data_IF_830551611691
#
_entry.id   IF_830551611691
#
_cell.length_a   1.000
_cell.length_b   1.000
_cell.length_c   1.000
_cell.angle_alpha   90.00
_cell.angle_beta   90.00
_cell.angle_gamma   90.00
#
_symmetry.space_group_name_H-M   'P 1'
#
loop_
_entity.id
_entity.type
_entity.pdbx_description
1 polymer ?
#
# COMPACT_ATOMS: atom_id res chain seq x y z
N UNK A 1 9.21 11.02 -16.16
CA UNK A 1 10.60 10.57 -15.87
C UNK A 1 11.15 9.70 -16.82
N UNK A 2 12.43 9.74 -17.46
CA UNK A 2 13.11 9.10 -18.48
C UNK A 2 13.05 7.39 -17.75
N UNK A 3 12.16 6.57 -18.22
CA UNK A 3 11.68 5.34 -18.29
C UNK A 3 13.34 4.30 -18.38
N UNK A 4 14.64 4.83 -18.33
CA UNK A 4 15.65 4.52 -18.77
C UNK A 4 15.91 2.72 -18.24
N UNK A 5 15.51 2.25 -18.99
CA UNK A 5 15.87 0.67 -18.64
C UNK A 5 15.84 0.06 -17.78
N UNK A 6 14.03 -0.58 -17.02
CA UNK A 6 13.76 -1.18 -16.07
C UNK A 6 14.05 -2.86 -16.44
N UNK A 7 14.81 -3.53 -15.80
CA UNK A 7 15.13 -4.56 -15.86
C UNK A 7 13.61 -5.61 -16.40
N UNK A 8 14.39 -6.40 -17.90
CA UNK A 8 12.97 -7.42 -18.52
C UNK A 8 13.05 -8.71 -17.47
N UNK A 9 11.16 -9.00 -17.39
CA UNK A 9 11.35 -10.02 -16.72
C UNK A 9 11.85 -11.15 -17.13
N UNK A 10 12.55 -12.62 -16.62
CA UNK A 10 12.84 -13.45 -17.24
C UNK A 10 11.69 -14.56 -17.54
N UNK A 11 11.99 -14.81 -18.75
CA UNK A 11 10.57 -15.90 -18.97
C UNK A 11 10.72 -17.41 -17.79
N UNK A 12 11.62 -17.74 -16.69
CA UNK A 12 11.56 -18.95 -16.05
C UNK A 12 10.71 -18.10 -14.61
N UNK A 13 10.43 -17.21 -14.77
CA UNK A 13 9.92 -16.07 -13.69
C UNK A 13 8.56 -15.64 -14.15
N UNK A 14 7.74 -17.26 -13.51
CA UNK A 14 6.07 -16.81 -14.12
C UNK A 14 5.30 -16.98 -13.13
N UNK A 15 5.65 -16.38 -12.03
CA UNK A 15 4.59 -15.96 -11.23
C UNK A 15 3.52 -14.55 -11.23
N UNK A 16 2.46 -15.02 -10.58
CA UNK A 16 0.95 -13.91 -10.44
C UNK A 16 1.61 -13.23 -10.05
N UNK A 17 1.12 -11.86 -10.50
CA UNK A 17 1.44 -10.19 -10.10
C UNK A 17 0.26 -9.93 -9.32
N UNK A 18 0.33 -9.40 -7.66
CA UNK A 18 -0.76 -8.87 -7.10
C UNK A 18 -0.18 -7.78 -6.85
N UNK A 19 -0.95 -6.54 -6.72
CA UNK A 19 -1.15 -5.48 -6.00
C UNK A 19 -1.18 -5.35 -4.62
N UNK A 20 -1.12 -4.69 -3.68
CA UNK A 20 -1.83 -4.69 -2.28
C UNK A 20 -1.02 -3.23 -1.42
N UNK A 21 -2.24 -2.30 -1.42
CA UNK A 21 -2.75 -0.79 -0.86
C UNK A 21 -3.04 -0.99 0.13
N UNK A 22 -2.54 -0.33 0.99
CA UNK A 22 -2.63 -0.54 2.55
C UNK A 22 -3.82 1.03 2.61
N UNK A 23 -4.49 1.30 3.81
CA UNK A 23 -5.25 2.26 3.94
C UNK A 23 -4.20 3.58 4.64
N UNK A 24 -4.86 4.76 4.33
CA UNK A 24 -4.06 5.86 5.09
C UNK A 24 -3.98 7.11 4.16
N UNK A 25 -5.31 7.49 4.18
CA UNK A 25 -6.18 8.96 3.41
C UNK A 25 -4.93 9.71 2.14
N UNK A 26 -4.53 11.35 3.17
CA UNK A 26 -4.17 11.68 1.60
C UNK A 26 -2.83 10.81 1.73
N UNK A 27 -2.01 10.19 2.33
CA UNK A 27 -0.90 9.29 1.75
C UNK A 27 -0.64 8.49 0.56
N UNK A 28 -2.16 7.96 0.61
CA UNK A 28 -2.29 6.89 -0.61
C UNK A 28 -1.87 7.64 -2.16
N UNK A 29 -1.81 8.66 -2.52
CA UNK A 29 -0.63 9.21 -3.65
C UNK A 29 0.95 8.95 -3.82
N UNK A 30 1.00 8.69 -2.30
CA UNK A 30 2.38 7.87 -2.69
C UNK A 30 2.43 6.01 -3.22
N UNK A 31 1.13 5.61 -2.83
CA UNK A 31 0.81 4.27 -4.13
C UNK A 31 0.61 4.89 -5.46
N UNK A 32 0.33 5.55 -5.35
CA UNK A 32 -0.21 6.69 -6.95
C UNK A 32 1.12 6.33 -8.08
N UNK A 33 2.15 6.75 -7.04
CA UNK A 33 3.29 7.07 -7.63
C UNK A 33 4.19 5.63 -7.64
N UNK A 34 3.66 4.58 -6.72
CA UNK A 34 4.34 3.31 -7.00
C UNK A 34 3.70 2.75 -8.15
N UNK A 35 2.69 3.39 -8.30
CA UNK A 35 1.91 2.24 -9.69
C UNK A 35 2.23 2.81 -10.75
N UNK A 36 2.43 3.82 -10.86
CA UNK A 36 2.85 4.70 -12.21
C UNK A 36 4.08 3.55 -12.85
N UNK A 37 5.47 3.16 -11.78
CA UNK A 37 5.94 2.90 -12.50
C UNK A 37 6.09 1.22 -12.24
N UNK A 38 5.19 0.54 -11.32
CA UNK A 38 4.57 -0.74 -11.63
C UNK A 38 4.20 -0.58 -12.90
N UNK A 39 3.09 0.14 -13.22
CA UNK A 39 2.28 -0.13 -14.83
C UNK A 39 3.76 0.23 -16.15
N UNK A 40 4.97 0.60 -15.52
CA UNK A 40 5.45 0.63 -17.06
C UNK A 40 6.86 -0.55 -17.14
N UNK A 41 5.95 -1.50 -16.07
CA UNK A 41 7.25 -2.64 -15.85
C UNK A 41 6.41 -3.73 -16.59
N UNK A 42 7.10 -4.65 -16.74
CA UNK A 42 6.26 -6.28 -17.14
C UNK A 42 6.12 -7.07 -16.08
N UNK A 43 5.74 -6.40 -14.73
CA UNK A 43 5.14 -6.72 -13.52
C UNK A 43 3.40 -6.37 -13.09
N UNK A 44 3.09 -6.09 -14.42
CA UNK A 44 1.55 -5.01 -14.59
C UNK A 44 0.72 -6.55 -13.80
N UNK A 45 0.04 -6.17 -12.40
CA UNK A 45 -1.02 -6.79 -11.68
C UNK A 45 -1.42 -7.21 -12.38
N UNK A 46 -2.36 -9.03 -12.08
CA UNK A 46 -3.28 -9.13 -13.11
C UNK A 46 -4.48 -9.45 -11.18
N UNK A 47 -4.17 -8.97 -10.68
CA UNK A 47 -5.06 -8.57 -8.91
C UNK A 47 -4.75 -7.56 -8.23
N UNK A 48 -5.29 -6.63 -7.74
CA UNK A 48 -5.18 -5.38 -7.12
C UNK A 48 -6.18 -5.94 -5.70
N UNK A 49 -5.97 -5.02 -4.31
CA UNK A 49 -6.65 -5.57 -3.18
C UNK A 49 -6.40 -3.88 -2.87
N UNK A 50 -6.86 -3.57 -2.00
CA UNK A 50 -7.02 -2.16 -1.02
C UNK A 50 -7.92 -2.68 -0.07
N UNK A 51 -7.42 -1.10 1.14
CA UNK A 51 -8.32 -0.68 2.23
C UNK A 51 -8.00 0.54 2.00
N UNK A 52 -9.41 1.19 2.46
CA UNK A 52 -9.51 2.71 2.49
C UNK A 52 -9.27 3.46 1.40
N UNK A 53 -8.50 4.41 1.44
CA UNK A 53 -7.67 4.83 0.10
C UNK A 53 -7.16 3.99 -0.62
N UNK A 54 -6.61 3.16 -0.27
CA UNK A 54 -5.80 1.65 -1.18
C UNK A 54 -7.06 1.23 -2.23
N UNK A 55 -8.54 1.22 -1.34
CA UNK A 55 -9.42 0.10 -2.25
C UNK A 55 -9.72 1.32 -3.26
N UNK A 56 -9.73 2.67 -3.17
CA UNK A 56 -9.92 3.63 -3.96
C UNK A 56 -8.97 3.56 -5.12
N UNK A 57 -7.92 3.80 -5.04
CA UNK A 57 -6.77 3.60 -6.07
C UNK A 57 -6.93 1.92 -6.45
N UNK A 58 -6.99 1.31 -6.24
CA UNK A 58 -7.41 0.03 -6.73
C UNK A 58 -8.34 -0.06 -7.74
N UNK A 59 -9.61 0.31 -7.09
CA UNK A 59 -10.89 0.44 -7.94
C UNK A 59 -10.64 1.31 -9.30
N UNK A 60 -9.96 2.58 -9.41
CA UNK A 60 -9.58 3.08 -10.31
C UNK A 60 -8.40 2.18 -11.52
N UNK A 61 -7.83 1.90 -10.80
CA UNK A 61 -6.40 0.95 -11.63
C UNK A 61 -7.34 -0.49 -12.30
N UNK A 62 -8.20 -0.95 -11.42
CA UNK A 62 -8.56 -2.48 -12.20
C UNK A 62 -9.79 -2.17 -12.99
N UNK A 63 -10.77 -1.03 -12.89
CA UNK A 63 -11.85 -0.48 -13.63
C UNK A 63 -10.91 0.01 -14.72
N UNK A 64 -10.07 0.35 -15.03
CA UNK A 64 -9.61 1.28 -16.64
C UNK A 64 -8.72 0.38 -17.53
N UNK A 65 -8.96 0.64 -18.42
CA UNK A 65 -7.64 0.29 -19.52
C UNK A 65 -6.20 0.83 -18.95
N UNK A 66 -5.15 -0.43 -19.06
CA UNK A 66 -4.00 -0.54 -18.42
C UNK A 66 -3.31 1.09 -19.50
N UNK A 67 -3.30 2.07 -20.46
CA UNK A 67 -2.79 2.70 -20.56
C UNK A 67 -3.32 4.00 -20.07
N UNK A 68 -4.70 3.82 -19.36
CA UNK A 68 -5.38 5.11 -18.52
C UNK A 68 -5.46 5.14 -17.43
N UNK A 69 -4.99 4.36 -16.75
CA UNK A 69 -4.83 4.02 -15.42
C UNK A 69 -4.23 4.88 -14.46
N UNK A 70 -2.69 5.20 -15.44
CA UNK A 70 -2.22 6.08 -13.89
C UNK A 70 -2.13 7.60 -14.76
N UNK A 71 -3.48 8.25 -16.04
CA UNK A 71 -3.95 9.54 -16.29
C UNK A 71 -5.23 9.36 -15.20
N UNK A 72 -5.88 8.19 -15.00
CA UNK A 72 -7.34 8.46 -14.10
C UNK A 72 -6.85 8.20 -12.38
N UNK A 73 -5.65 7.77 -12.16
CA UNK A 73 -5.12 8.05 -10.93
C UNK A 73 -4.72 9.74 -10.71
N UNK A 74 -3.73 9.84 -11.44
CA UNK A 74 -3.63 11.16 -11.48
C UNK A 74 -5.00 12.27 -11.12
N UNK A 75 -6.22 12.34 -12.27
CA UNK A 75 -7.19 12.82 -12.34
C UNK A 75 -7.76 13.11 -10.72
N UNK A 76 -8.09 11.64 -9.84
CA UNK A 76 -8.56 11.66 -8.75
C UNK A 76 -7.67 12.53 -7.86
N UNK A 77 -6.34 12.31 -7.47
CA UNK A 77 -5.52 12.74 -6.73
C UNK A 77 -5.39 14.57 -7.20
N UNK A 78 -5.63 15.13 -8.64
CA UNK A 78 -5.60 16.40 -8.95
C UNK A 78 -6.92 16.94 -8.71
N UNK A 79 -8.40 16.33 -8.56
CA UNK A 79 -9.72 16.62 -7.85
C UNK A 79 -9.78 16.81 -6.32
N UNK A 80 -9.33 16.19 -5.55
CA UNK A 80 -9.56 15.65 -3.75
C UNK A 80 -8.08 16.63 -3.29
N UNK A 81 -7.38 17.21 -4.12
CA UNK A 81 -6.23 17.88 -3.24
C UNK A 81 -6.63 19.21 -3.82
N UNK A 82 -6.52 20.26 -2.55
CA UNK A 82 -6.61 21.68 -2.49
C UNK A 82 -5.17 22.33 -3.57
N UNK A 83 -5.86 23.13 -4.77
CA UNK A 83 -4.92 24.16 -5.06
C UNK A 83 -3.86 25.04 -4.33
N UNK A 84 -2.64 25.08 -4.39
CA UNK A 84 -1.83 25.90 -3.51
C UNK A 84 -2.06 26.97 -3.74
N UNK A 85 -2.64 27.37 -4.37
CA UNK A 85 -2.58 28.86 -4.95
C UNK A 85 -2.88 30.23 -4.17
N UNK A 86 -2.30 29.93 -2.36
CA UNK A 86 -2.63 30.70 -1.57
C UNK A 86 -1.20 30.74 -0.73
N UNK A 87 0.02 30.07 -1.20
CA UNK A 87 1.13 29.82 -0.62
C UNK A 87 2.39 29.33 -1.71
N UNK A 88 3.62 29.95 -1.34
CA UNK A 88 4.97 29.79 -2.36
C UNK A 88 5.29 28.35 -2.21
N UNK A 89 5.14 27.33 -3.19
CA UNK A 89 5.82 26.46 -3.79
C UNK A 89 7.27 26.29 -3.05
N UNK A 90 8.00 24.73 -2.30
CA UNK A 90 9.47 24.86 -1.85
C UNK A 90 9.29 25.63 -0.93
N UNK A 91 8.88 25.39 0.12
CA UNK A 91 8.75 25.85 1.85
C UNK A 91 9.47 24.99 2.24
N UNK A 92 10.90 24.89 2.99
CA UNK A 92 11.23 23.79 3.89
C UNK A 92 11.35 24.45 5.38
N UNK A 93 11.69 22.96 6.72
CA UNK A 93 11.53 23.51 8.04
C UNK A 93 10.34 23.71 8.42
N UNK A 94 10.17 24.51 9.19
CA UNK A 94 9.11 25.16 10.11
C UNK A 94 7.97 26.03 9.56
N UNK A 95 8.37 26.55 8.09
CA UNK A 95 7.40 27.22 7.43
C UNK A 95 6.58 26.17 6.88
N UNK A 96 7.19 25.01 6.20
CA UNK A 96 6.66 24.06 5.24
C UNK A 96 5.85 23.67 6.45
N UNK A 97 6.52 23.17 7.67
CA UNK A 97 5.58 22.42 8.46
C UNK A 97 4.36 22.91 9.12
N UNK A 98 4.26 24.76 9.34
CA UNK A 98 3.22 25.49 9.38
C UNK A 98 2.38 25.27 8.16
N UNK A 99 2.54 25.02 7.50
CA UNK A 99 2.00 25.04 6.10
C UNK A 99 0.95 23.54 6.02
N UNK A 100 1.61 22.64 6.19
CA UNK A 100 1.45 21.24 6.35
C UNK A 100 -0.20 21.16 6.80
N UNK A 101 0.10 22.01 8.29
CA UNK A 101 -0.96 21.83 9.53
C UNK A 101 -2.20 22.75 9.31
N UNK A 102 -2.15 23.93 8.48
CA UNK A 102 -3.31 24.54 8.19
C UNK A 102 -4.24 24.00 7.15
N UNK A 103 -3.24 23.41 6.08
CA UNK A 103 -4.15 22.60 5.07
C UNK A 103 -4.50 21.70 5.49
N UNK A 104 -4.16 21.07 6.64
CA UNK A 104 -4.84 19.89 6.96
C UNK A 104 -6.06 20.18 7.78
N UNK A 105 -5.96 21.53 8.98
CA UNK A 105 -7.16 21.75 9.27
C UNK A 105 -8.06 22.54 8.42
N UNK A 106 -7.86 23.00 7.28
CA UNK A 106 -8.55 23.29 6.11
C UNK A 106 -9.54 22.12 5.35
N UNK A 107 -8.71 21.25 5.08
CA UNK A 107 -9.38 19.75 4.72
C UNK A 107 -10.46 19.55 5.39
N UNK A 108 -10.00 19.55 7.14
CA UNK A 108 -11.21 18.91 8.14
C UNK A 108 -12.45 20.67 7.84
N UNK A 109 -12.36 21.38 7.91
CA UNK A 109 -13.42 22.49 7.83
C UNK A 109 -13.78 22.53 6.64
N UNK A 110 -13.35 22.53 5.66
CA UNK A 110 -14.05 22.86 4.39
C UNK A 110 -14.39 21.40 3.16
N UNK A 111 -13.85 20.27 4.02
CA UNK A 111 -14.10 18.94 3.07
C UNK A 111 -12.72 19.28 2.10
N UNK A 112 -13.04 18.27 0.89
CA UNK A 112 -12.49 17.55 -0.35
C UNK A 112 -12.94 17.69 -1.19
N UNK A 113 -12.96 18.57 -2.27
CA UNK A 113 -13.49 18.23 -3.80
C UNK A 113 -14.05 16.90 -3.80
N UNK A 114 -15.22 16.58 -4.49
CA UNK A 114 -15.03 15.09 -5.08
C UNK A 114 -14.36 13.85 -4.06
N UNK A 115 -14.64 14.19 -3.06
CA UNK A 115 -14.58 13.44 -1.93
C UNK A 115 -15.64 13.21 -0.61
N UNK A 116 -15.45 14.71 0.10
CA UNK A 116 -16.45 14.61 1.25
C UNK A 116 -16.62 16.06 1.76
N UNK A 117 -17.70 16.13 2.51
CA UNK A 117 -18.15 17.65 2.54
C UNK A 117 -18.57 17.59 4.29
N UNK A 118 -18.19 18.66 4.96
CA UNK A 118 -18.85 18.65 6.31
C UNK A 118 -19.44 18.99 6.33
N UNK A 119 -20.58 17.85 7.56
CA UNK A 119 -22.41 18.43 7.77
C UNK A 119 -22.49 19.63 8.41
N UNK A 120 -23.84 20.63 8.19
CA UNK A 120 -23.79 21.85 8.42
C UNK A 120 -24.44 21.54 10.43
N UNK A 121 -23.75 22.15 10.87
CA UNK A 121 -23.99 22.73 12.34
C UNK A 121 -25.85 22.28 12.62
N UNK A 122 -26.42 22.44 11.80
CA UNK A 122 -28.09 22.35 11.90
C UNK A 122 -28.44 21.13 11.74
N UNK A 123 -27.62 20.56 11.05
CA UNK A 123 -27.92 18.72 11.11
C UNK A 123 -27.63 17.99 12.24
N UNK A 124 -26.73 18.58 13.55
CA UNK A 124 -26.70 17.88 14.84
C UNK A 124 -27.89 17.92 15.25
N UNK A 125 -28.69 18.82 15.21
CA UNK A 125 -30.18 19.15 16.38
C UNK A 125 -31.20 18.97 15.67
N UNK A 126 -31.31 18.28 14.43
CA UNK A 126 -32.19 17.37 13.58
C UNK A 126 -32.36 16.25 14.71
N UNK A 127 -34.10 15.58 14.37
CA UNK A 127 -34.44 14.41 15.07
C UNK A 127 -33.75 13.16 14.26
N UNK A 128 -32.89 13.16 13.51
CA UNK A 128 -32.82 12.00 13.42
C UNK A 128 -30.40 12.92 12.93
N UNK A 129 -30.16 12.60 14.28
CA UNK A 129 -28.45 12.58 14.29
C UNK A 129 -27.99 12.08 13.51
N UNK A 130 -26.75 12.76 12.75
CA UNK A 130 -26.30 12.27 11.72
C UNK A 130 -24.95 11.68 12.54
N UNK A 131 -25.02 10.42 12.15
CA UNK A 131 -23.94 9.21 12.38
C UNK A 131 -22.49 9.54 11.94
N UNK A 132 -22.15 10.77 11.48
CA UNK A 132 -21.01 10.78 10.67
C UNK A 132 -20.34 12.61 10.72
N UNK A 133 -19.21 12.95 11.08
CA UNK A 133 -18.91 14.39 10.75
C UNK A 133 -19.27 14.92 9.48
N UNK A 134 -18.71 14.02 8.15
CA UNK A 134 -18.53 14.55 6.88
C UNK A 134 -19.98 13.91 6.34
N UNK A 135 -20.05 14.42 5.16
CA UNK A 135 -21.19 13.56 3.59
C UNK A 135 -20.02 13.37 2.74
N UNK A 136 -19.97 11.64 2.26
CA UNK A 136 -19.12 11.06 1.15
C UNK A 136 -20.12 11.40 -0.35
N UNK A 137 -20.99 11.58 -0.31
CA UNK A 137 -21.46 11.19 -1.64
C UNK A 137 -20.96 11.97 -2.88
N UNK A 138 -20.19 12.87 -2.62
CA UNK A 138 -19.62 13.30 -3.83
C UNK A 138 -18.33 12.41 -3.98
N UNK A 139 -17.90 11.34 -3.37
CA UNK A 139 -17.02 10.59 -3.53
C UNK A 139 -17.83 9.13 -4.65
N UNK A 140 -18.74 9.20 -4.63
CA UNK A 140 -19.71 8.22 -5.44
C UNK A 140 -19.29 8.72 -7.06
N UNK A 141 -20.08 9.55 -6.96
CA UNK A 141 -20.16 10.73 -8.41
C UNK A 141 -18.49 10.56 -8.82
N UNK A 142 -17.66 10.92 -8.21
CA UNK A 142 -16.28 10.90 -8.27
C UNK A 142 -15.70 9.22 -8.91
N UNK A 143 -16.18 8.64 -8.32
CA UNK A 143 -16.20 6.35 -8.75
C UNK A 143 -16.54 6.33 -10.01
N UNK A 144 -18.07 6.82 -9.93
CA UNK A 144 -18.52 6.54 -11.20
C UNK A 144 -18.01 7.08 -12.44
N UNK A 145 -17.22 8.37 -12.30
CA UNK A 145 -16.73 9.27 -13.39
C UNK A 145 -15.43 8.07 -13.84
N UNK A 146 -14.71 8.31 -12.88
CA UNK A 146 -13.29 7.32 -12.87
C UNK A 146 -13.21 5.99 -12.90
N UNK A 147 -14.40 5.03 -12.75
CA UNK A 147 -13.91 3.94 -12.80
C UNK A 147 -14.66 3.17 -14.01
N UNK A 148 -14.72 2.49 -14.49
CA UNK A 148 -15.18 2.10 -15.46
C UNK A 148 -15.79 0.27 -14.83
N UNK A 149 -17.26 0.38 -14.50
CA UNK A 149 -17.65 -0.99 -13.18
C UNK A 149 -17.76 -1.56 -14.04
N UNK A 150 -18.33 -1.24 -15.34
CA UNK A 150 -18.94 -2.85 -16.10
C UNK A 150 -17.42 -3.48 -16.76
N UNK A 151 -16.04 -2.45 -16.80
CA UNK A 151 -14.87 -3.19 -17.48
C UNK A 151 -14.60 -4.12 -16.02
N UNK A 152 -14.62 -3.47 -15.01
CA UNK A 152 -14.27 -4.16 -14.00
C UNK A 152 -14.74 -5.75 -13.52
N UNK A 153 -15.94 -5.69 -13.57
CA UNK A 153 -16.69 -6.65 -13.67
C UNK A 153 -17.14 -7.88 -14.15
N UNK A 154 -16.11 -7.73 -15.49
CA UNK A 154 -15.65 -8.56 -17.08
C UNK A 154 -14.74 -9.48 -16.65
N UNK A 155 -14.96 -10.50 -16.68
CA UNK A 155 -14.27 -12.02 -16.50
C UNK A 155 -12.44 -12.00 -16.70
N UNK A 156 -12.23 -11.11 -17.94
CA UNK A 156 -10.91 -10.91 -18.95
C UNK A 156 -9.63 -10.00 -17.94
N UNK A 157 -10.34 -9.20 -16.91
CA UNK A 157 -9.72 -8.17 -16.22
C UNK A 157 -8.88 -8.63 -15.04
N UNK A 158 -8.55 -7.36 -14.84
CA UNK A 158 -7.50 -6.88 -13.19
C UNK A 158 -8.22 -7.33 -12.13
N UNK A 159 -8.58 -8.23 -11.44
CA UNK A 159 -9.21 -8.07 -9.92
C UNK A 159 -8.90 -7.11 -9.30
N UNK A 160 -10.14 -7.32 -9.00
CA UNK A 160 -10.03 -6.35 -7.26
C UNK A 160 -10.95 -6.87 -6.09
N UNK A 161 -10.35 -6.48 -5.35
CA UNK A 161 -10.57 -6.68 -3.86
C UNK A 161 -10.69 -5.62 -3.12
N UNK A 162 -11.94 -5.58 -2.42
CA UNK A 162 -11.97 -4.28 -1.31
C UNK A 162 -11.98 -5.05 -0.10
N UNK A 163 -11.51 -4.51 1.46
CA UNK A 163 -11.61 -4.88 2.18
C UNK A 163 -12.76 -3.71 3.75
N UNK A 164 -14.29 -4.40 3.90
CA UNK A 164 -15.07 -3.81 4.87
C UNK A 164 -15.07 -4.18 6.27
N UNK A 165 -15.69 -3.75 7.22
CA UNK A 165 -15.69 -4.02 8.34
C UNK A 165 -17.35 -3.98 8.57
N UNK A 166 -17.60 -4.63 8.56
CA UNK A 166 -19.42 -5.38 8.92
C UNK A 166 -20.02 -4.58 10.39
N UNK A 167 -20.66 -3.72 10.19
CA UNK A 167 -20.76 -3.19 11.73
C UNK A 167 -21.49 -3.82 12.62
N UNK A 168 -22.27 -4.73 12.33
CA UNK A 168 -23.39 -5.62 13.70
C UNK A 168 -22.39 -6.53 13.92
N UNK A 169 -21.72 -7.34 13.24
CA UNK A 169 -20.45 -8.47 13.76
C UNK A 169 -18.88 -8.17 13.88
N UNK A 170 -19.05 -6.60 13.75
CA UNK A 170 -17.34 -6.90 13.87
C UNK A 170 -16.51 -7.57 12.57
N UNK A 171 -17.30 -8.62 12.12
CA UNK A 171 -16.21 -8.98 11.13
C UNK A 171 -15.58 -8.19 9.84
N UNK A 172 -14.20 -8.18 9.81
CA UNK A 172 -13.95 -7.96 8.30
C UNK A 172 -14.31 -8.95 7.24
N UNK A 173 -14.79 -8.37 6.51
CA UNK A 173 -15.25 -9.14 5.22
C UNK A 173 -14.28 -8.08 3.50
N UNK A 174 -14.29 -9.50 2.46
CA UNK A 174 -13.99 -8.72 1.12
C UNK A 174 -14.98 -8.49 0.49
N UNK A 175 -15.07 -7.73 -0.32
CA UNK A 175 -16.20 -7.52 -1.91
C UNK A 175 -15.06 -8.09 -3.04
N UNK A 176 -15.16 -9.38 -3.42
CA UNK A 176 -14.11 -9.54 -4.70
C UNK A 176 -14.75 -9.29 -6.25
N UNK A 177 -14.01 -9.13 -7.40
CA UNK A 177 -15.00 -9.54 -8.62
C UNK A 177 -14.58 -10.32 -9.45
N UNK A 178 -14.21 -11.68 -8.60
CA UNK A 178 -14.11 -12.74 -8.95
C UNK A 178 -15.69 -13.59 -8.89
N UNK A 179 -16.11 -13.01 -7.35
CA UNK A 179 -17.40 -13.99 -7.00
C UNK A 179 -18.43 -13.06 -6.71
N UNK A 180 -18.35 -11.55 -7.24
CA UNK A 180 -19.41 -10.90 -7.30
C UNK A 180 -19.38 -9.61 -7.77
N UNK A 181 -20.62 -9.41 -8.43
CA UNK A 181 -20.07 -7.84 -8.98
C UNK A 181 -19.79 -7.00 -8.05
N UNK A 182 -18.86 -5.77 -8.62
CA UNK A 182 -18.34 -4.70 -7.66
C UNK A 182 -19.14 -3.74 -7.75
N UNK A 183 -19.76 -2.75 -7.59
CA UNK A 183 -20.28 -1.38 -7.39
C UNK A 183 -19.65 -0.13 -6.58
N UNK A 184 -19.74 1.00 -6.75
CA UNK A 184 -18.98 2.06 -6.28
C UNK A 184 -19.35 1.38 -4.57
N UNK A 185 -20.60 1.64 -3.99
CA UNK A 185 -20.69 1.12 -2.66
C UNK A 185 -19.53 0.30 -1.85
N UNK A 186 -19.03 -0.77 -2.61
CA UNK A 186 -18.34 -1.56 -1.91
C UNK A 186 -16.82 -0.64 -1.93
N UNK A 187 -16.80 0.01 -2.49
CA UNK A 187 -15.03 0.84 -2.40
C UNK A 187 -15.49 2.02 -1.20
N UNK A 188 -16.89 2.66 -1.20
CA UNK A 188 -17.05 3.71 -0.40
C UNK A 188 -16.67 2.94 0.94
N UNK A 189 -17.86 1.71 1.01
CA UNK A 189 -17.86 1.03 2.49
C UNK A 189 -16.58 0.79 3.22
N UNK A 190 -15.18 0.71 1.90
CA UNK A 190 -13.70 0.29 2.35
C UNK A 190 -13.26 1.21 2.82
N UNK A 191 -13.99 2.45 2.51
CA UNK A 191 -13.02 4.13 2.90
C UNK A 191 -13.92 4.46 3.95
N UNK A 192 -15.13 4.05 4.56
CA UNK A 192 -16.03 4.78 5.50
C UNK A 192 -15.56 4.65 7.03
N UNK A 193 -14.40 5.46 6.83
CA UNK A 193 -13.70 5.72 8.42
C UNK A 193 -14.55 5.97 9.30
N UNK A 194 -14.91 5.70 10.48
CA UNK A 194 -16.11 6.54 11.88
C UNK A 194 -15.05 7.16 12.70
N UNK A 195 -15.57 7.91 13.40
CA UNK A 195 -16.76 8.86 12.82
C UNK A 195 -16.61 9.60 12.05
N UNK A 196 -16.09 10.23 11.09
CA UNK A 196 -15.64 10.74 10.32
C UNK A 196 -16.74 10.89 8.85
N UNK A 197 -16.69 9.58 8.21
CA UNK A 197 -17.56 8.98 7.35
C UNK A 197 -18.22 8.17 7.87
N UNK A 198 -19.79 8.35 7.24
CA UNK A 198 -21.02 7.52 7.05
C UNK A 198 -20.99 5.79 6.94
N UNK A 199 -20.91 5.21 7.96
CA UNK A 199 -21.52 3.41 7.02
C UNK A 199 -22.07 3.77 5.68
N UNK A 200 -21.38 2.20 5.14
CA UNK A 200 -22.50 2.55 3.81
C UNK A 200 -23.31 0.95 4.01
N UNK A 201 -24.82 1.56 3.18
CA UNK A 201 -25.36 -0.06 3.23
C UNK A 201 -25.23 -0.43 1.90
N UNK A 202 -25.13 -1.82 1.82
CA UNK A 202 -24.91 -3.06 1.08
C UNK A 202 -25.68 -4.19 1.33
N UNK A 203 -27.06 -4.06 0.76
CA UNK A 203 -28.02 -5.21 0.44
C UNK A 203 -28.42 -5.47 2.02
N UNK A 204 -28.78 -4.43 2.75
CA UNK A 204 -29.54 -4.84 3.93
C UNK A 204 -28.39 -4.82 5.01
N UNK A 205 -27.65 -4.41 4.72
CA UNK A 205 -26.01 -4.46 6.28
C UNK A 205 -25.15 -3.88 5.65
N UNK A 206 -24.80 -2.67 7.29
CA UNK A 206 -23.52 -1.78 7.06
C UNK A 206 -22.94 -2.05 7.31
N UNK A 207 -21.72 -1.05 6.77
CA UNK A 207 -20.45 -1.45 6.65
C UNK A 207 -19.52 -0.27 7.02
N UNK A 208 -18.38 0.00 7.49
CA UNK A 208 -17.39 0.74 7.86
C UNK A 208 -15.87 0.09 7.55
N UNK A 209 -14.99 1.20 7.53
CA UNK A 209 -13.57 0.90 6.52
C UNK A 209 -13.15 -0.45 7.26
N UNK A 210 -12.39 -1.01 6.48
CA UNK A 210 -11.48 -2.20 6.62
C UNK A 210 -10.62 -1.92 7.55
N UNK A 211 -9.83 -0.68 7.53
CA UNK A 211 -8.75 -0.35 8.08
C UNK A 211 -8.98 -0.67 10.01
N UNK A 212 -9.89 -0.66 10.29
CA UNK A 212 -10.84 -0.63 11.64
C UNK A 212 -10.36 -2.13 12.48
N UNK A 213 -10.03 -3.11 11.38
CA UNK A 213 -9.98 -4.34 11.90
C UNK A 213 -8.43 -4.97 11.23
N UNK A 214 -8.03 -4.69 9.68
CA UNK A 214 -7.10 -5.00 9.48
C UNK A 214 -7.09 -3.77 7.99
N UNK A 215 -5.52 -3.25 7.85
CA UNK A 215 -5.08 -2.29 7.04
C UNK A 215 -4.68 -2.69 5.62
N UNK A 216 -4.44 -3.79 5.80
CA UNK A 216 -3.23 -4.44 4.70
C UNK A 216 -3.96 -5.61 4.25
N UNK A 217 -4.70 -5.57 2.96
CA UNK A 217 -5.49 -6.76 2.37
C UNK A 217 -4.36 -7.93 1.97
N UNK A 218 -2.84 -8.32 2.73
CA UNK A 218 -2.04 -8.62 2.13
C UNK A 218 -2.54 -10.52 2.48
N UNK A 219 -2.97 -11.04 3.70
CA UNK A 219 -3.56 -12.33 4.19
C UNK A 219 -4.63 -12.76 3.42
N UNK A 220 -5.57 -12.03 2.64
CA UNK A 220 -6.68 -12.12 2.53
C UNK A 220 -6.01 -12.63 0.60
N UNK A 221 -4.86 -11.65 0.16
CA UNK A 221 -4.45 -12.52 -1.58
C UNK A 221 -3.77 -13.73 -1.08
N UNK A 222 -2.65 -13.63 0.07
CA UNK A 222 -1.90 -14.62 -0.11
C UNK A 222 -2.66 -16.22 0.31
N UNK A 223 -3.76 -16.20 1.32
CA UNK A 223 -4.40 -17.38 1.81
C UNK A 223 -5.43 -18.12 0.71
N UNK A 224 -6.19 -16.84 -0.14
CA UNK A 224 -6.96 -17.48 -1.38
C UNK A 224 -6.76 -18.45 -2.16
N UNK A 225 -7.42 -19.59 -1.78
CA UNK A 225 -7.60 -20.84 -2.80
C UNK A 225 -8.44 -20.63 -4.14
N UNK A 226 -7.81 -21.41 -5.43
CA UNK A 226 -6.75 -22.69 -5.21
C UNK A 226 -5.47 -21.26 -5.04
N UNK A 227 -4.68 -22.12 -4.07
CA UNK A 227 -3.25 -21.22 -3.76
C UNK A 227 -2.43 -21.29 -5.03
N UNK A 228 -1.62 -20.00 -5.67
CA UNK A 228 -0.91 -19.57 -6.79
C UNK A 228 0.46 -19.28 -6.93
N UNK A 229 1.42 -19.32 -7.04
CA UNK A 229 2.71 -18.93 -6.73
C UNK A 229 2.43 -17.47 -7.11
N UNK A 230 2.99 -16.21 -5.92
CA UNK A 230 2.75 -15.10 -6.56
C UNK A 230 3.86 -13.77 -6.21
N UNK A 231 4.34 -12.75 -7.09
CA UNK A 231 4.80 -11.80 -6.75
C UNK A 231 3.86 -10.87 -6.02
N UNK A 232 4.05 -10.40 -5.13
CA UNK A 232 2.61 -9.59 -4.05
C UNK A 232 3.53 -8.06 -4.05
N UNK A 233 3.53 -6.79 -4.65
CA UNK A 233 4.20 -5.93 -4.33
C UNK A 233 3.09 -5.11 -3.35
N UNK A 234 3.63 -5.21 -1.81
CA UNK A 234 2.80 -4.43 -0.60
C UNK A 234 3.62 -2.90 -0.53
N UNK A 235 2.41 -2.30 -1.04
CA UNK A 235 2.61 -1.06 -0.44
C UNK A 235 2.00 -0.46 0.88
N UNK A 236 2.45 -0.31 1.73
CA UNK A 236 2.29 0.39 3.01
C UNK A 236 2.20 1.88 3.04
N UNK A 237 1.88 2.40 3.55
CA UNK A 237 2.08 3.86 4.39
C UNK A 237 2.05 4.64 5.27
N UNK A 238 2.41 3.16 6.41
CA UNK A 238 2.92 3.43 7.66
C UNK A 238 3.75 2.70 8.29
N UNK A 239 5.16 3.27 8.91
CA UNK A 239 6.09 2.51 9.08
C UNK A 239 6.29 1.89 10.56
N UNK A 240 6.66 0.87 10.67
CA UNK A 240 6.94 0.52 11.96
C UNK A 240 7.66 0.58 12.73
N UNK A 241 8.99 1.15 12.18
CA UNK A 241 10.36 1.96 12.75
C UNK A 241 9.94 2.78 12.86
N UNK A 242 10.58 3.99 13.73
CA UNK A 242 10.82 5.12 13.88
C UNK A 242 11.30 5.95 15.57
N UNK A 243 11.50 7.17 15.45
CA UNK A 243 12.14 7.76 16.36
C UNK A 243 11.53 7.79 17.51
N UNK A 244 12.20 8.06 18.61
CA UNK A 244 11.28 8.30 20.00
C UNK A 244 10.79 9.55 20.09
N UNK A 245 9.50 9.80 19.97
CA UNK A 245 9.23 11.16 20.26
C UNK A 245 9.24 12.12 21.01
N UNK A 246 9.62 13.11 21.00
CA UNK A 246 9.75 14.40 21.62
C UNK A 246 8.79 15.41 22.02
N UNK A 247 7.97 15.15 21.47
CA UNK A 247 6.61 16.11 21.70
C UNK A 247 5.47 15.91 21.20
N UNK A 248 4.36 16.05 21.61
CA UNK A 248 2.83 15.36 21.70
C UNK A 248 2.45 15.02 20.14
N UNK A 249 2.58 15.91 18.96
CA UNK A 249 2.25 15.60 17.81
C UNK A 249 3.07 14.30 17.48
N UNK A 250 4.42 14.47 17.68
CA UNK A 250 4.88 12.97 17.32
C UNK A 250 4.64 11.92 18.12
N UNK A 251 3.76 11.82 19.70
CA UNK A 251 3.75 11.21 20.23
C UNK A 251 2.29 10.37 19.60
N UNK A 252 1.52 11.36 19.06
CA UNK A 252 0.02 10.88 18.10
C UNK A 252 0.46 10.33 16.79
N UNK A 253 1.34 11.10 16.03
CA UNK A 253 2.24 10.35 14.86
C UNK A 253 2.68 8.90 15.02
N UNK A 254 3.64 8.81 16.17
CA UNK A 254 4.13 7.67 16.59
C UNK A 254 2.87 6.55 16.86
N UNK A 255 1.76 6.57 17.32
CA UNK A 255 0.86 5.80 18.12
C UNK A 255 0.03 4.98 16.64
N UNK A 256 -0.10 6.25 16.43
CA UNK A 256 -1.02 5.93 14.74
C UNK A 256 -0.29 5.01 13.71
N UNK A 257 1.31 5.26 13.38
CA UNK A 257 2.26 4.54 12.69
C UNK A 257 2.08 2.95 13.25
N UNK A 258 2.59 2.78 14.56
CA UNK A 258 2.78 1.65 15.34
C UNK A 258 0.75 0.62 15.29
N UNK A 259 0.27 1.25 15.54
CA UNK A 259 -1.10 0.75 15.35
C UNK A 259 -1.08 0.10 13.96
N UNK A 260 -1.19 0.75 13.14
CA UNK A 260 -1.39 0.57 11.36
C UNK A 260 -0.22 -0.72 11.02
N UNK A 261 0.89 0.29 11.18
CA UNK A 261 2.11 -0.50 10.43
C UNK A 261 1.98 -2.57 11.30
N UNK A 262 1.90 -2.40 12.76
CA UNK A 262 1.78 -3.65 13.34
C UNK A 262 1.22 -5.05 13.21
N UNK A 263 0.16 -4.36 12.92
CA UNK A 263 -1.31 -5.07 12.24
C UNK A 263 -0.67 -6.24 10.64
N UNK A 264 -0.12 -5.31 9.52
CA UNK A 264 0.77 -5.61 8.85
C UNK A 264 1.59 -6.89 9.18
N UNK A 265 2.67 -6.67 9.84
CA UNK A 265 3.83 -7.22 9.96
C UNK A 265 3.54 -8.74 10.49
N UNK A 266 2.57 -8.61 11.94
CA UNK A 266 1.93 -9.78 12.53
C UNK A 266 1.02 -10.28 11.59
N UNK A 267 0.69 -10.14 10.45
CA UNK A 267 -0.28 -10.66 9.37
C UNK A 267 0.55 -11.99 8.87
N UNK A 268 1.73 -10.85 8.22
CA UNK A 268 3.18 -11.14 7.12
C UNK A 268 3.43 -12.43 8.26
N UNK A 269 4.10 -12.56 9.17
CA UNK A 269 5.07 -13.31 10.01
C UNK A 269 3.92 -14.93 9.97
N UNK A 270 2.74 -14.46 10.90
CA UNK A 270 1.72 -15.75 10.97
C UNK A 270 1.37 -16.23 9.66
N UNK A 271 1.47 -15.47 8.09
CA UNK A 271 1.23 -15.90 6.94
C UNK A 271 2.95 -16.95 7.08
N UNK A 272 3.72 -16.35 6.87
CA UNK A 272 4.87 -16.86 6.47
C UNK A 272 4.99 -18.67 7.60
N UNK A 273 5.10 -18.23 8.77
CA UNK A 273 5.43 -19.57 9.55
C UNK A 273 3.79 -20.61 9.17
N UNK A 274 2.93 -20.25 8.71
CA UNK A 274 1.80 -21.24 8.48
C UNK A 274 1.91 -21.70 7.26
N UNK A 275 2.81 -21.31 5.79
CA UNK A 275 3.40 -21.81 4.84
C UNK A 275 4.44 -22.63 4.64
N UNK A 276 4.96 -22.56 5.78
CA UNK A 276 6.52 -23.24 6.45
C UNK A 276 6.30 -23.97 6.70
N UNK A 277 5.09 -24.62 7.44
CA UNK A 277 4.25 -25.66 8.01
C UNK A 277 3.91 -26.36 6.80
N UNK A 278 3.44 -25.58 5.75
CA UNK A 278 2.54 -26.32 4.50
C UNK A 278 3.51 -26.88 3.92
N UNK A 279 4.93 -25.88 3.79
CA UNK A 279 5.95 -26.89 2.78
C UNK A 279 6.27 -27.96 3.15
N UNK A 280 6.53 -28.18 4.87
CA UNK A 280 7.27 -29.35 5.51
C UNK A 280 6.28 -30.59 5.76
N UNK A 281 5.00 -30.24 5.81
CA UNK A 281 3.76 -31.32 5.10
C UNK A 281 4.10 -31.75 4.05
N UNK A 282 4.25 -31.22 2.77
CA UNK A 282 4.51 -31.53 1.37
C UNK A 282 5.75 -32.42 1.00
N UNK A 283 6.84 -32.02 2.17
CA UNK A 283 8.27 -32.61 2.04
C UNK A 283 7.97 -33.95 3.20
N UNK A 284 7.71 -33.76 4.06
CA UNK A 284 7.45 -35.15 4.47
C UNK A 284 6.13 -36.02 4.17
N UNK A 285 5.21 -35.91 3.24
CA UNK A 285 4.32 -36.51 2.10
C UNK A 285 5.11 -37.00 1.32
N UNK A 286 6.28 -36.35 0.70
CA UNK A 286 7.44 -36.71 -0.33
C UNK A 286 8.23 -37.73 0.17
N UNK A 287 8.77 -38.10 1.33
CA UNK A 287 9.89 -39.03 2.02
C UNK A 287 9.31 -40.06 2.21
N UNK A 288 7.57 -39.98 2.00
CA UNK A 288 6.78 -41.09 2.26
C UNK A 288 6.93 -42.64 1.68
N UNK A 289 6.69 -43.88 1.85
CA UNK A 289 6.81 -44.96 0.83
C UNK A 289 5.72 -45.37 0.25
N UNK A 290 5.41 -45.32 -1.14
CA UNK A 290 4.34 -45.33 -1.82
C UNK A 290 3.03 -46.16 -1.00
N UNK A 291 3.47 -47.19 -0.68
CA UNK A 291 2.12 -47.82 -0.01
C UNK A 291 1.41 -46.91 1.66
N UNK A 292 2.49 -45.84 1.89
CA UNK A 292 1.64 -44.91 3.17
C UNK A 292 1.06 -44.09 2.21
N UNK A 293 2.10 -43.20 1.30
CA UNK A 293 0.98 -41.96 0.69
C UNK A 293 -0.17 -42.58 -0.28
N UNK A 294 -0.35 -43.84 -0.68
CA UNK A 294 -1.89 -44.48 -0.97
C UNK A 294 -3.03 -44.34 0.00
N UNK A 295 -2.85 -44.00 1.45
CA UNK A 295 -3.68 -44.06 2.24
C UNK A 295 -4.14 -42.63 2.68
N UNK A 296 -5.72 -43.28 3.30
CA UNK A 296 -6.46 -41.53 3.47
C UNK A 296 -5.89 -40.80 4.66
N UNK A 297 -5.25 -41.50 5.33
CA UNK A 297 -4.17 -40.03 5.94
C UNK A 297 -4.09 -39.52 5.23
N UNK A 298 -2.57 -40.09 4.80
CA UNK A 298 -1.85 -39.29 4.37
C UNK A 298 -2.21 -38.16 2.85
N UNK A 299 -3.35 -38.48 2.17
CA UNK A 299 -3.69 -38.13 1.19
C UNK A 299 -4.55 -37.03 2.19
N UNK A 300 -5.03 -37.34 2.95
CA UNK A 300 -5.84 -35.79 3.64
C UNK A 300 -4.51 -34.87 4.21
N UNK A 301 -3.92 -35.57 4.73
CA UNK A 301 -2.67 -34.19 5.34
C UNK A 301 -2.08 -33.82 3.88
N UNK A 302 -2.02 -34.65 2.93
CA UNK A 302 -0.96 -33.25 1.92
C UNK A 302 -1.83 -32.81 1.44
N UNK A 303 -3.68 -32.64 1.80
CA UNK A 303 -4.21 -31.22 1.20
C UNK A 303 -4.03 -30.30 1.97
N UNK A 304 -3.30 -30.06 3.18
CA UNK A 304 -2.76 -29.11 3.74
C UNK A 304 -1.73 -28.57 3.31
N UNK A 305 -0.92 -29.34 2.72
CA UNK A 305 0.33 -29.16 2.17
C UNK A 305 0.62 -28.08 0.84
N UNK A 306 1.61 -27.42 0.88
CA UNK A 306 1.23 -26.26 -0.27
C UNK A 306 3.12 -26.29 -0.91
N UNK A 307 2.96 -26.39 -2.40
CA UNK A 307 4.19 -25.99 -2.49
C UNK A 307 4.41 -24.76 -4.06
N UNK A 308 3.33 -24.01 -3.25
CA UNK A 308 3.56 -22.74 -3.55
C UNK A 308 4.43 -21.54 -3.35
N UNK A 309 5.09 -20.59 -3.72
CA UNK A 309 6.23 -20.08 -3.19
C UNK A 309 5.67 -18.45 -3.72
N UNK A 310 5.82 -17.82 -2.62
CA UNK A 310 4.91 -16.33 -2.45
C UNK A 310 6.56 -15.22 -2.54
N UNK A 311 6.53 -14.23 -3.11
CA UNK A 311 7.70 -13.21 -2.91
C UNK A 311 6.97 -12.07 -3.07
N UNK A 312 7.34 -11.50 -1.69
CA UNK A 312 6.97 -10.27 -1.18
C UNK A 312 7.67 -9.14 -1.24
N UNK A 313 6.93 -8.26 -2.11
CA UNK A 313 7.95 -7.00 -2.21
C UNK A 313 7.49 -6.11 -1.17
N UNK A 314 8.26 -5.54 -0.37
CA UNK A 314 7.61 -4.29 0.54
C UNK A 314 7.85 -2.94 -0.26
N UNK A 315 7.03 -1.88 0.04
CA UNK A 315 7.36 -0.75 -0.63
C UNK A 315 6.57 0.24 0.60
N UNK A 316 7.37 0.69 1.55
CA UNK A 316 7.00 1.34 2.64
C UNK A 316 6.85 2.92 2.49
N UNK A 317 6.23 3.46 2.54
CA UNK A 317 6.45 5.03 2.67
C UNK A 317 7.09 5.62 4.19
N UNK A 318 8.80 6.09 3.82
CA UNK A 318 9.05 6.67 4.75
C UNK A 318 9.48 8.33 4.25
N UNK A 319 9.06 8.67 4.87
CA UNK A 319 9.08 10.36 4.39
C UNK A 319 10.74 10.57 5.56
N UNK A 320 11.55 11.38 5.05
CA UNK A 320 12.51 12.12 5.72
C UNK A 320 12.85 12.68 6.71
N UNK A 321 11.31 13.35 7.17
CA UNK A 321 10.68 14.42 8.21
C UNK A 321 9.89 14.02 8.74
N UNK A 322 9.54 13.99 10.46
CA UNK A 322 8.35 13.95 10.92
C UNK A 322 7.10 14.55 10.27
N UNK A 323 5.99 14.11 9.48
CA UNK A 323 4.96 14.92 9.08
C UNK A 323 4.03 15.07 9.91
N UNK A 324 4.07 14.95 11.11
CA UNK A 324 3.01 15.30 12.28
C UNK A 324 2.01 14.30 11.69
N UNK A 325 0.42 14.28 12.85
CA UNK A 325 -0.56 13.70 13.19
C UNK A 325 -1.32 13.60 12.56
N UNK A 326 -1.43 14.66 11.42
CA UNK A 326 -2.41 15.16 10.54
C UNK A 326 -1.84 14.65 9.21
N UNK A 327 -0.78 13.67 9.27
CA UNK A 327 -0.23 13.61 7.63
C UNK A 327 -1.41 12.82 6.97
N UNK A 328 -2.18 12.14 7.23
CA UNK A 328 -3.45 11.00 6.55
C UNK A 328 -4.63 11.92 6.05
N UNK A 329 -4.55 13.37 6.80
CA UNK A 329 -5.91 14.27 5.97
C UNK A 329 -5.47 15.83 5.45
N UNK A 330 -3.62 15.34 5.52
CA UNK A 330 -3.30 16.75 4.98
C UNK A 330 -2.97 16.74 2.87
N UNK A 331 -4.03 17.16 2.47
CA UNK A 331 -4.70 17.03 1.06
C UNK A 331 -4.14 18.37 0.32
N UNK A 332 -3.26 18.82 0.33
CA UNK A 332 -2.60 19.90 -0.12
C UNK A 332 -2.04 19.42 -1.68
N UNK A 333 -1.77 19.93 -2.69
CA UNK A 333 -1.40 20.06 -4.11
C UNK A 333 0.30 19.47 -4.26
N UNK A 334 0.48 20.40 -3.36
CA UNK A 334 2.63 19.97 -3.18
C UNK A 334 2.99 18.69 -2.32
N UNK A 335 2.06 18.35 -1.24
CA UNK A 335 2.53 17.39 -0.59
C UNK A 335 2.29 15.87 -1.31
N UNK A 336 1.20 16.37 -2.17
CA UNK A 336 0.32 14.90 -3.25
C UNK A 336 1.41 14.50 -4.17
N UNK A 337 1.61 15.93 -4.52
CA UNK A 337 2.92 15.99 -5.94
C UNK A 337 4.41 14.96 -5.10
N UNK A 338 4.38 15.64 -3.63
CA UNK A 338 6.11 15.07 -3.37
C UNK A 338 5.74 13.35 -2.49
N UNK A 339 4.71 13.38 -2.54
CA UNK A 339 4.68 11.99 -2.01
C UNK A 339 3.99 10.43 -3.50
N UNK A 340 3.71 11.45 -4.44
CA UNK A 340 3.85 10.89 -5.48
C UNK A 340 5.23 10.30 -6.68
N UNK A 341 5.99 11.58 -6.44
CA UNK A 341 7.23 11.55 -6.62
C UNK A 341 8.39 10.28 -5.71
N UNK A 342 7.96 10.72 -4.26
CA UNK A 342 8.57 9.28 -3.54
C UNK A 342 8.45 8.08 -3.85
N UNK A 343 6.93 7.82 -4.46
CA UNK A 343 6.44 6.72 -4.58
C UNK A 343 6.86 6.48 -6.10
N UNK A 344 7.33 6.90 -6.84
CA UNK A 344 7.82 6.47 -7.87
C UNK A 344 9.15 5.78 -8.26
N UNK A 345 9.97 6.99 -7.07
CA UNK A 345 11.20 6.63 -6.88
C UNK A 345 11.64 5.34 -6.34
N UNK A 346 10.86 4.84 -4.89
CA UNK A 346 10.92 3.89 -4.22
C UNK A 346 10.66 2.45 -4.97
N UNK A 347 9.59 2.32 -5.72
CA UNK A 347 9.24 1.89 -7.40
C UNK A 347 10.14 1.53 -8.23
N UNK A 348 10.86 2.29 -8.92
CA UNK A 348 12.37 2.31 -9.63
C UNK A 348 13.22 1.74 -9.21
N UNK A 349 13.52 2.34 -8.01
CA UNK A 349 14.90 1.67 -6.99
C UNK A 349 14.75 0.24 -6.95
N UNK A 350 13.66 -0.25 -6.48
CA UNK A 350 12.97 -1.58 -6.14
C UNK A 350 12.90 -2.42 -7.22
N UNK A 351 12.31 -2.15 -8.36
CA UNK A 351 12.52 -2.41 -9.69
C UNK A 351 13.58 -2.86 -10.43
N UNK A 352 14.33 -1.92 -10.34
CA UNK A 352 15.87 -2.14 -10.87
C UNK A 352 16.57 -2.96 -9.79
N UNK A 353 16.80 -3.39 -8.50
CA UNK A 353 17.41 -3.82 -7.92
C UNK A 353 16.59 -5.69 -8.11
N UNK A 354 15.11 -5.77 -8.32
CA UNK A 354 14.64 -7.14 -8.58
C UNK A 354 14.62 -8.08 -7.94
N UNK A 355 15.32 -8.34 -6.52
CA UNK A 355 16.04 -9.45 -5.88
C UNK A 355 15.40 -10.78 -5.74
N UNK A 356 13.60 -10.74 -5.81
CA UNK A 356 13.00 -11.49 -6.44
C UNK A 356 13.29 -12.56 -7.69
N UNK A 357 13.86 -12.31 -8.50
CA UNK A 357 14.48 -12.80 -9.20
C UNK A 357 15.76 -13.60 -9.55
N UNK A 358 15.96 -13.86 -8.15
CA UNK A 358 17.23 -14.82 -7.88
C UNK A 358 16.34 -16.64 -7.60
N UNK A 359 16.73 -17.34 -7.93
CA UNK A 359 16.61 -19.03 -7.57
C UNK A 359 15.74 -18.75 -6.30
N UNK A 360 14.78 -19.38 -5.85
CA UNK A 360 14.13 -20.09 -4.71
C UNK A 360 14.60 -21.30 -3.94
N UNK A 361 15.69 -21.59 -2.94
CA UNK A 361 15.45 -22.82 -2.46
C UNK A 361 14.17 -23.55 -2.15
N UNK A 362 14.10 -25.06 -2.95
CA UNK A 362 12.59 -25.72 -2.72
C UNK A 362 12.34 -25.63 -1.35
N UNK A 363 12.79 -25.54 0.11
CA UNK A 363 12.64 -25.28 0.83
C UNK A 363 11.77 -24.17 1.44
N UNK A 364 12.08 -22.91 0.85
CA UNK A 364 12.06 -21.56 1.27
C UNK A 364 10.48 -21.71 0.79
N UNK A 365 9.15 -21.46 0.85
CA UNK A 365 7.96 -20.94 0.52
C UNK A 365 7.48 -19.45 0.66
N UNK A 366 8.52 -18.82 1.24
CA UNK A 366 8.19 -17.29 1.36
C UNK A 366 9.55 -16.62 1.65
N UNK A 367 9.36 -15.38 0.59
CA UNK A 367 10.48 -14.64 0.96
C UNK A 367 10.04 -12.79 0.87
N UNK A 368 10.49 -12.33 1.83
CA UNK A 368 10.21 -10.62 1.56
C UNK A 368 11.12 -9.60 1.46
N UNK A 369 10.75 -9.13 1.13
CA UNK A 369 12.18 -7.86 0.62
C UNK A 369 11.51 -6.36 1.01
N UNK A 370 12.60 -5.83 1.47
CA UNK A 370 12.12 -4.36 1.49
C UNK A 370 13.36 -3.99 1.32
N UNK A 371 14.07 -3.54 -0.16
CA UNK A 371 14.92 -3.03 -0.43
C UNK A 371 15.51 -1.82 -0.41
N UNK A 372 14.80 -0.71 -0.24
CA UNK A 372 14.63 0.57 -0.11
C UNK A 372 15.12 0.54 1.53
N UNK A 373 14.92 -0.27 2.80
CA UNK A 373 15.50 -0.23 4.58
C UNK A 373 16.86 -1.20 4.12
N UNK A 374 17.18 -2.59 2.96
CA UNK A 374 18.51 -2.59 3.08
C UNK A 374 19.37 -1.57 2.36
N UNK A 375 19.17 -0.78 1.85
CA UNK A 375 19.70 0.58 1.17
C UNK A 375 19.79 1.59 1.94
N UNK A 376 19.20 1.33 3.21
CA UNK A 376 19.25 2.52 3.99
C UNK A 376 20.42 2.25 5.29
N UNK A 377 19.92 0.92 5.86
CA UNK A 377 20.82 0.18 6.99
C UNK A 377 22.41 0.04 5.90
N UNK A 378 22.85 -0.48 4.90
CA UNK A 378 23.79 -0.15 4.64
C UNK A 378 24.10 0.87 4.29
N UNK A 379 23.83 2.17 4.19
CA UNK A 379 24.25 4.08 4.31
C UNK A 379 24.57 4.28 5.26
N UNK A 380 23.95 3.64 6.29
CA UNK A 380 24.06 3.87 8.09
C UNK A 380 25.31 3.14 8.33
N UNK A 381 25.31 1.98 7.99
CA UNK A 381 26.89 1.13 7.92
C UNK A 381 28.20 1.48 7.99
N UNK A 382 27.64 2.29 6.55
CA UNK A 382 29.39 2.64 5.97
C UNK A 382 29.54 4.19 6.72
N UNK A 383 28.84 4.84 7.33
CA UNK A 383 28.98 6.40 7.58
C UNK A 383 29.54 5.78 9.18
N UNK A 384 28.97 5.27 9.76
CA UNK A 384 30.37 4.36 10.91
C UNK A 384 31.58 3.85 11.24
N UNK A 385 31.25 3.13 10.23
CA UNK A 385 32.52 2.75 9.49
C UNK A 385 33.73 4.26 8.82
N UNK A 386 33.49 4.91 8.11
CA UNK A 386 33.77 5.98 7.91
C UNK A 386 34.40 7.30 9.07
N UNK A 387 33.30 6.80 10.04
CA UNK A 387 33.61 7.77 11.54
C UNK A 387 34.60 7.15 12.37
N UNK A 388 34.42 6.00 12.11
CA UNK A 388 35.44 4.89 13.10
C UNK A 388 36.88 4.92 12.36
N UNK A 389 36.98 5.24 11.09
CA UNK A 389 38.34 5.71 10.42
C UNK A 389 39.42 6.98 11.14
N UNK A 390 40.43 6.82 10.68
CA UNK A 390 41.30 8.09 11.38
C UNK A 390 41.13 9.48 10.45
N UNK A 391 40.88 10.49 11.13
CA UNK A 391 40.33 11.34 10.46
C UNK A 391 41.42 12.12 8.84
N UNK A 392 40.65 11.90 7.79
CA UNK A 392 40.81 12.40 6.65
C UNK A 392 40.25 14.23 6.46
N UNK A 393 40.65 14.91 6.70
CA UNK A 393 39.89 16.58 6.53
C UNK A 393 38.96 16.29 5.58
N UNK A 394 37.57 16.56 5.82
CA UNK A 394 36.90 17.22 4.74
C UNK A 394 35.00 17.74 4.81
N UNK A 395 34.99 18.89 5.32
CA UNK A 395 33.68 19.20 5.98
C UNK A 395 32.60 19.37 5.25
N UNK A 396 31.48 19.18 5.88
CA UNK A 396 29.65 19.65 5.10
C UNK A 396 29.00 18.97 4.38
N UNK A 397 28.12 18.06 5.12
CA UNK A 397 26.79 18.13 4.44
C UNK A 397 25.79 17.34 4.36
N UNK A 398 25.06 17.11 5.71
CA UNK A 398 24.70 15.78 6.34
C UNK A 398 23.03 15.19 5.20
N UNK A 399 22.70 16.08 4.76
CA UNK A 399 21.26 15.76 3.96
C UNK A 399 21.95 15.70 2.27
N UNK A 400 22.86 16.40 1.91
CA UNK A 400 23.39 15.96 0.58
C UNK A 400 24.35 14.55 0.70
N UNK A 401 24.41 14.03 1.79
CA UNK A 401 25.12 12.51 1.70
C UNK A 401 23.80 11.66 1.40
N UNK A 402 22.74 11.54 2.00
CA UNK A 402 21.76 10.53 1.99
C UNK A 402 21.41 10.72 0.33
N UNK A 403 20.84 12.05 -0.24
CA UNK A 403 20.73 11.99 -1.73
C UNK A 403 22.03 11.67 -2.58
N UNK A 404 22.88 11.62 -1.87
CA UNK A 404 24.53 11.18 -2.70
C UNK A 404 24.25 9.68 -2.84
N UNK A 405 23.84 9.06 -1.68
CA UNK A 405 23.97 7.54 -1.44
C UNK A 405 22.68 7.15 -2.66
N UNK A 406 21.92 7.33 -2.22
CA UNK A 406 20.72 6.49 -2.89
C UNK A 406 21.24 7.00 -4.59
N UNK A 407 21.69 8.23 -5.31
CA UNK A 407 22.12 8.28 -6.43
C UNK A 407 23.61 7.34 -6.87
N UNK A 408 24.26 7.13 -5.41
CA UNK A 408 24.99 5.62 -6.06
C UNK A 408 24.68 4.42 -5.91
N UNK A 409 23.88 3.99 -4.90
CA UNK A 409 23.01 2.88 -5.12
C UNK A 409 22.25 2.69 -6.49
N UNK A 410 22.18 3.71 -7.31
CA UNK A 410 21.55 3.48 -8.49
C UNK A 410 22.51 3.50 -9.47
N UNK A 411 23.66 3.98 -9.06
CA UNK A 411 24.91 3.71 -10.13
C UNK A 411 25.51 2.27 -10.01
N UNK A 412 25.45 1.89 -8.41
CA UNK A 412 25.90 0.28 -8.21
C UNK A 412 25.09 -0.61 -9.14
N UNK A 413 24.22 -0.93 -8.82
CA UNK A 413 22.76 -1.73 -9.50
C UNK A 413 22.97 -1.29 -11.03
N UNK A 414 23.63 0.08 -11.74
CA UNK A 414 23.36 0.09 -12.51
C UNK A 414 24.97 -0.97 -13.66
N UNK A 415 26.01 -0.56 -12.71
CA UNK A 415 27.78 -0.95 -12.89
C UNK A 415 27.72 -2.88 -13.09
N UNK A 416 26.87 -3.22 -12.04
CA UNK A 416 26.90 -5.10 -11.52
C UNK A 416 26.50 -5.60 -12.95
N UNK A 417 26.63 -5.51 -14.01
CA UNK A 417 25.90 -5.54 -15.25
C UNK A 417 26.65 -5.08 -16.64
N UNK A 418 27.94 -5.54 -16.36
CA UNK A 418 29.03 -4.92 -17.48
C UNK A 418 29.70 -6.64 -17.39
#
# INVERSE_FOLDING_TARGET
MPTGGLPSRPPSYDKKVALVLQGGGALGSYQAGVYEVVASSEYVPDWVAGISIGAINAAIIAGNAPPDRVARLKTFWEEITSPTALWPTGLDGPLAEAQRKVSAGLALLCGQPGFFTPRAPCDWWSLASPTSYYDTSALKTTLERLVDFDRLNSVTNTRLSVGAVNVRTGRLVYFDSATMAIRPEHVMASAALPPGFPSIEIDGERYWDGGLVSNTPLQYVLDYYPRRSRLCFQVDLFQAYGEVPTNLDEVAEREKEIRYASRTRVGTEAFRERHEVRHAINELYNLLPEELKSTSQAKRLYNFGCVTTMDIVQLIYRPFEPLGASKDYEFSRSTMLERWQHGARDALTTLRASPWIAPVPPEVGVRTFDVIHDILVEAVADKEYSRSAPPDTTDGASVDLMRSHLLRAERAAAGSRA
#
